data_IF_632806872199
#
_entry.id   IF_632806872199
#
_cell.length_a   1.000
_cell.length_b   1.000
_cell.length_c   1.000
_cell.angle_alpha   90.00
_cell.angle_beta   90.00
_cell.angle_gamma   90.00
#
_symmetry.space_group_name_H-M   'P 1'
#
loop_
_entity.id
_entity.type
_entity.pdbx_description
1 polymer ?
#
# COMPACT_ATOMS: atom_id res chain seq x y z
N UNK A 1 -3.07 14.95 17.55
CA UNK A 1 -3.86 15.55 16.58
C UNK A 1 -4.14 14.41 15.74
N UNK A 2 -4.96 14.41 14.67
CA UNK A 2 -5.04 13.17 14.20
C UNK A 2 -4.87 13.51 12.90
N UNK A 3 -4.44 12.29 12.30
CA UNK A 3 -3.71 12.18 11.47
C UNK A 3 -4.57 12.18 10.37
N UNK A 4 -4.44 12.54 8.72
CA UNK A 4 -5.26 12.88 8.04
C UNK A 4 -5.80 11.48 7.34
N UNK A 5 -6.57 10.62 7.02
CA UNK A 5 -6.46 9.93 6.09
C UNK A 5 -5.80 10.00 4.97
N UNK A 6 -5.28 8.85 4.04
CA UNK A 6 -4.32 8.99 3.07
C UNK A 6 -4.98 8.15 2.05
N UNK A 7 -5.35 8.13 0.74
CA UNK A 7 -5.44 6.94 -0.38
C UNK A 7 -4.19 6.46 -0.48
N UNK A 8 -4.59 5.54 -0.53
CA UNK A 8 -3.09 4.26 -0.64
C UNK A 8 -3.57 3.75 -1.91
N UNK A 9 -2.22 3.61 -2.63
CA UNK A 9 -2.27 2.71 -3.71
C UNK A 9 -2.08 1.24 -3.60
N UNK A 10 -2.84 0.78 -4.60
CA UNK A 10 -2.70 -0.82 -4.34
C UNK A 10 -2.08 -1.37 -5.67
N UNK A 11 -2.06 -0.70 -6.44
CA UNK A 11 -1.64 -1.38 -7.89
C UNK A 11 -3.04 -1.75 -8.37
N UNK A 12 -2.76 -2.22 -9.92
CA UNK A 12 -4.16 -2.04 -10.84
C UNK A 12 -5.26 -1.48 -10.71
N UNK A 13 -4.59 -0.12 -10.56
CA UNK A 13 -5.51 1.16 -10.92
C UNK A 13 -6.42 1.72 -9.81
N UNK A 14 -6.49 0.26 -8.02
CA UNK A 14 -6.96 0.53 -6.80
C UNK A 14 -6.62 1.64 -5.90
N UNK A 15 -6.98 2.49 -5.36
CA UNK A 15 -6.74 3.00 -4.24
C UNK A 15 -7.58 3.09 -2.88
N UNK A 16 -7.56 2.83 -1.93
CA UNK A 16 -8.17 2.80 -0.61
C UNK A 16 -7.64 3.97 0.07
N UNK A 17 -9.01 4.18 1.56
CA UNK A 17 -8.78 5.22 2.27
C UNK A 17 -7.36 4.13 3.44
N UNK A 18 -6.43 4.84 3.77
CA UNK A 18 -6.01 4.01 4.63
C UNK A 18 -6.48 3.73 6.24
N UNK A 19 -7.26 4.77 6.54
CA UNK A 19 -8.16 4.14 7.68
C UNK A 19 -9.09 3.36 7.76
N UNK A 20 -9.43 2.58 6.20
CA UNK A 20 -10.16 2.13 6.15
C UNK A 20 -9.68 0.12 5.64
N UNK A 21 -8.33 0.05 5.86
CA UNK A 21 -7.55 -1.17 5.58
C UNK A 21 -7.37 -1.69 6.95
N UNK A 22 -8.33 -2.85 6.99
CA UNK A 22 -7.67 -3.98 8.66
C UNK A 22 -7.16 -4.86 8.45
N UNK A 23 -6.33 -5.45 7.42
CA UNK A 23 -5.71 -6.53 7.66
C UNK A 23 -5.29 -6.53 6.30
N UNK A 24 -3.77 -7.29 6.11
CA UNK A 24 -2.78 -7.25 4.98
C UNK A 24 -2.54 -8.33 5.38
N UNK A 25 -2.17 -9.15 4.03
CA UNK A 25 -1.43 -10.38 3.85
C UNK A 25 -0.87 -10.90 2.30
N UNK A 26 0.44 -11.11 2.85
CA UNK A 26 1.08 -11.66 1.54
C UNK A 26 0.60 -12.53 0.64
N UNK A 27 0.98 -12.74 -0.21
CA UNK A 27 0.43 -13.98 -1.00
C UNK A 27 1.41 -15.21 -0.86
N UNK A 28 1.37 -15.92 -0.96
CA UNK A 28 1.86 -17.04 -0.93
C UNK A 28 2.58 -17.19 -2.23
N UNK A 29 3.74 -17.47 -2.82
CA UNK A 29 4.46 -18.21 -3.87
C UNK A 29 3.58 -18.12 -4.93
N UNK A 30 3.08 -19.22 -4.63
CA UNK A 30 2.29 -19.90 -5.44
C UNK A 30 0.67 -18.91 -5.94
N UNK A 31 0.74 -18.47 -5.22
CA UNK A 31 -0.70 -17.04 -5.88
C UNK A 31 -0.50 -15.68 -6.07
N UNK A 32 1.33 -16.08 -6.36
CA UNK A 32 1.53 -14.51 -7.08
C UNK A 32 1.16 -14.27 -8.79
N UNK A 33 -0.04 -14.29 -8.85
CA UNK A 33 0.09 -14.05 -10.70
C UNK A 33 0.05 -13.09 -11.17
N UNK A 34 0.02 -12.45 -12.25
CA UNK A 34 0.10 -11.29 -12.97
C UNK A 34 0.54 -10.26 -11.98
N UNK A 35 1.42 -10.42 -11.35
CA UNK A 35 1.82 -8.92 -10.66
C UNK A 35 1.14 -9.09 -9.29
N UNK A 36 0.22 -10.00 -8.91
CA UNK A 36 -0.15 -10.22 -7.62
C UNK A 36 0.25 -10.30 -6.44
N UNK A 37 0.84 -9.44 -5.27
CA UNK A 37 1.57 -9.46 -4.36
C UNK A 37 0.95 -9.28 -3.17
N UNK A 38 -0.61 -8.82 -2.80
CA UNK A 38 -0.76 -8.76 -1.57
C UNK A 38 -1.99 -8.88 -1.51
N UNK A 39 -2.63 -8.94 -0.44
CA UNK A 39 -4.20 -9.27 -0.24
C UNK A 39 -4.53 -8.72 0.87
N UNK A 40 -5.59 -7.41 0.55
CA UNK A 40 -5.84 -6.14 1.61
C UNK A 40 -7.71 -6.52 1.62
N UNK A 41 -7.60 -6.05 2.59
CA UNK A 41 -9.36 -6.23 3.48
C UNK A 41 -9.65 -4.75 4.06
N UNK A 42 -10.89 -4.34 3.45
CA UNK A 42 -11.00 -3.42 3.67
C UNK A 42 -12.23 -3.21 4.06
N UNK A 43 -12.47 -2.41 5.27
CA UNK A 43 -14.07 -1.97 5.83
C UNK A 43 -14.93 -1.84 4.82
N UNK A 44 -15.90 -2.18 4.50
CA UNK A 44 -16.80 -2.24 3.56
C UNK A 44 -17.28 -2.84 2.37
N UNK A 45 -15.79 -3.72 2.43
CA UNK A 45 -15.78 -4.43 0.92
C UNK A 45 -15.74 -5.51 1.37
N UNK A 46 -16.78 -6.74 1.12
CA UNK A 46 -16.62 -8.09 1.45
C UNK A 46 -15.56 -9.10 0.65
N UNK A 47 -14.87 -8.74 -0.20
CA UNK A 47 -14.16 -9.50 -0.67
C UNK A 47 -12.80 -8.47 -0.67
N UNK A 48 -11.37 -9.83 -0.41
CA UNK A 48 -9.98 -9.06 -0.10
C UNK A 48 -9.58 -8.43 -1.60
N UNK A 49 -9.05 -7.21 -1.37
CA UNK A 49 -8.75 -6.50 -2.74
C UNK A 49 -7.24 -6.95 -2.95
N UNK A 50 -6.90 -7.59 -4.06
CA UNK A 50 -5.46 -7.99 -4.32
C UNK A 50 -4.86 -6.51 -5.43
N UNK A 51 -3.55 -6.34 -3.83
CA UNK A 51 -2.96 -5.31 -5.00
C UNK A 51 -1.37 -5.86 -5.53
N UNK A 52 -0.82 -5.18 -6.20
CA UNK A 52 0.20 -5.23 -6.68
C UNK A 52 1.65 -4.87 -5.92
N UNK A 53 1.57 -4.00 -4.90
CA UNK A 53 2.42 -3.99 -4.06
C UNK A 53 2.57 -4.60 -3.17
N UNK A 54 3.92 -4.36 -2.27
CA UNK A 54 3.96 -5.41 -1.75
C UNK A 54 3.15 -4.76 0.12
N UNK A 55 3.21 -5.79 1.20
CA UNK A 55 2.68 -5.34 2.30
C UNK A 55 3.82 -4.31 2.97
N UNK A 56 4.66 -4.16 2.57
CA UNK A 56 6.01 -3.20 3.47
C UNK A 56 5.68 -1.95 2.68
N UNK A 57 5.28 -1.76 1.30
CA UNK A 57 5.16 -0.59 0.51
C UNK A 57 3.63 -0.33 0.88
N UNK A 58 2.43 -1.54 1.12
CA UNK A 58 1.58 -0.48 1.64
C UNK A 58 1.42 -0.02 3.03
N UNK A 59 2.12 -0.99 3.91
CA UNK A 59 2.31 -0.31 5.31
C UNK A 59 3.07 0.85 5.70
N UNK A 60 3.63 1.16 4.44
CA UNK A 60 4.69 2.62 4.11
C UNK A 60 3.64 3.52 3.89
N UNK A 61 2.59 3.31 2.91
CA UNK A 61 1.74 4.20 2.58
C UNK A 61 0.68 4.90 3.51
N UNK A 62 0.65 3.83 4.11
CA UNK A 62 -0.88 4.06 5.43
C UNK A 62 -0.02 4.67 6.52
N UNK A 63 1.41 4.77 7.00
CA UNK A 63 1.20 5.27 7.46
C UNK A 63 1.98 6.85 7.48
N UNK A 64 2.09 6.69 6.14
CA UNK A 64 2.90 8.35 5.52
C UNK A 64 4.24 8.41 5.37
N UNK A 65 4.63 7.09 6.15
CA UNK A 65 6.32 6.99 5.82
C UNK A 65 6.84 7.36 4.73
N UNK A 66 6.49 6.71 3.35
CA UNK A 66 7.28 6.89 2.22
C UNK A 66 7.29 8.48 2.11
N UNK A 67 5.86 9.17 2.60
CA UNK A 67 5.84 10.11 2.20
C UNK A 67 7.00 11.27 2.73
N UNK A 68 7.33 10.94 4.13
CA UNK A 68 7.68 11.27 5.18
C UNK A 68 9.51 11.20 5.22
N UNK A 69 9.91 10.25 4.09
CA UNK A 69 10.88 9.76 3.92
C UNK A 69 11.57 10.50 2.02
N UNK A 70 10.34 10.93 1.57
CA UNK A 70 10.77 11.39 0.32
C UNK A 70 11.20 13.02 0.52
N UNK A 71 12.63 12.96 0.01
CA UNK A 71 13.41 14.20 0.19
C UNK A 71 13.50 15.07 -0.96
N UNK A 72 13.73 16.03 -0.85
CA UNK A 72 14.16 16.67 -2.43
C UNK A 72 15.49 16.16 -2.36
N UNK A 73 15.33 15.69 -3.63
CA UNK A 73 16.88 14.78 -4.18
C UNK A 73 17.88 15.24 -3.63
N UNK A 74 17.78 15.19 -3.80
CA UNK A 74 18.80 15.36 -3.18
C UNK A 74 19.36 14.51 -3.26
N UNK A 75 19.23 13.94 -2.88
CA UNK A 75 19.73 12.94 -3.18
C UNK A 75 19.30 11.73 -3.98
N UNK A 76 19.29 12.37 -3.93
CA UNK A 76 19.28 11.42 -4.53
C UNK A 76 19.02 10.82 -4.75
N UNK A 77 19.08 11.19 -5.66
CA UNK A 77 18.74 10.59 -5.55
C UNK A 77 18.51 9.93 -6.33
N UNK A 78 19.02 10.47 -6.39
CA UNK A 78 18.90 9.63 -7.37
C UNK A 78 17.83 8.68 -7.50
N UNK A 79 18.36 9.47 -7.43
CA UNK A 79 17.97 8.93 -7.62
C UNK A 79 17.48 8.05 -7.64
N UNK A 80 16.79 8.40 -7.80
CA UNK A 80 16.38 8.01 -7.76
C UNK A 80 16.23 7.67 -7.81
#
# INVERSE_FOLDING_TARGET
MAEQPQMVFLGFGKYVRSDRIYAIEPLRHEDRRSGARTRVWVEGIPDALIASRTEKAILAAMTGESRARVRPPAQDENLF
#
